data_IF_690682208104
#
_entry.id   IF_690682208104
#
_cell.length_a   1.000
_cell.length_b   1.000
_cell.length_c   1.000
_cell.angle_alpha   90.00
_cell.angle_beta   90.00
_cell.angle_gamma   90.00
#
_symmetry.space_group_name_H-M   'P 1'
#
loop_
_entity.id
_entity.type
_entity.pdbx_description
1 polymer ?
#
# COMPACT_ATOMS: atom_id res chain seq x y z
N UNK A 1 11.73 -5.01 -2.40
CA UNK A 1 10.80 -4.27 -2.57
C UNK A 1 9.44 -5.17 -1.53
N UNK A 2 9.06 -4.06 -0.63
CA UNK A 2 7.80 -4.86 0.53
C UNK A 2 6.69 -4.07 0.18
N UNK A 3 5.00 -4.98 -0.04
CA UNK A 3 3.93 -4.07 -0.41
C UNK A 3 3.37 -4.80 0.14
N UNK A 4 1.90 -4.05 0.59
CA UNK A 4 0.76 -4.61 1.38
C UNK A 4 -0.49 -4.15 0.68
N UNK A 5 -1.31 -5.06 0.53
CA UNK A 5 -3.12 -4.63 -0.38
C UNK A 5 -3.89 -5.14 0.36
N UNK A 6 -5.03 -3.99 0.68
CA UNK A 6 -5.87 -3.86 2.04
C UNK A 6 -7.89 -4.55 0.94
N UNK A 7 -7.91 -5.42 1.80
CA UNK A 7 -9.25 -5.85 0.90
C UNK A 7 -9.68 -5.65 -0.73
N UNK A 8 -8.55 -6.22 -0.96
CA UNK A 8 -8.88 -6.70 -2.65
C UNK A 8 -10.14 -7.98 -2.46
N UNK A 9 -11.16 -7.33 -4.28
CA UNK A 9 -12.14 -8.39 -4.59
C UNK A 9 -11.49 -9.72 -4.83
N UNK A 10 -10.53 -9.40 -6.18
CA UNK A 10 -10.05 -10.56 -6.68
C UNK A 10 -8.58 -10.24 -7.21
N UNK A 11 -7.54 -11.37 -6.81
CA UNK A 11 -5.99 -10.62 -6.89
C UNK A 11 -6.11 -9.93 -6.20
N UNK A 12 -5.13 -8.65 -7.20
CA UNK A 12 -5.33 -7.57 -6.86
C UNK A 12 -5.88 -6.69 -7.00
N UNK A 13 -7.45 -6.90 -7.61
CA UNK A 13 -8.13 -6.19 -7.78
C UNK A 13 -9.02 -5.67 -6.61
N UNK A 14 -9.36 -3.88 -6.78
CA UNK A 14 -9.66 -3.19 -6.04
C UNK A 14 -9.01 -2.95 -4.65
N UNK A 15 -7.41 -3.34 -4.55
CA UNK A 15 -7.17 -3.26 -3.27
C UNK A 15 -7.02 -1.92 -3.20
N UNK A 16 -7.10 -1.15 -2.16
CA UNK A 16 -5.74 -0.24 -1.57
C UNK A 16 -4.63 -0.63 -1.23
N UNK A 17 -2.91 -0.31 -1.51
CA UNK A 17 -2.14 -0.71 -1.71
C UNK A 17 -0.87 0.44 -1.10
N UNK A 18 -0.15 -0.60 0.12
CA UNK A 18 1.13 0.42 0.25
C UNK A 18 2.04 -0.31 -0.12
N UNK A 19 3.08 0.22 -1.29
CA UNK A 19 4.28 -0.05 -2.11
C UNK A 19 5.16 0.41 -1.19
N UNK A 20 6.14 -0.22 -0.42
CA UNK A 20 7.92 0.54 -0.31
C UNK A 20 9.09 -0.12 -1.37
N UNK A 21 9.43 0.15 -2.05
CA UNK A 21 10.51 -0.27 -2.89
C UNK A 21 11.66 1.36 -2.95
N UNK A 22 12.92 0.61 -3.41
CA UNK A 22 14.08 1.33 -3.41
C UNK A 22 14.53 2.37 -4.59
N UNK A 23 14.53 3.66 -4.74
CA UNK A 23 14.89 4.13 -5.96
C UNK A 23 16.14 4.61 -5.83
N UNK A 24 17.19 3.43 -6.44
CA UNK A 24 18.91 4.25 -6.24
C UNK A 24 19.45 4.04 -4.61
N UNK A 25 19.73 5.25 -4.37
CA UNK A 25 20.18 4.89 -2.85
C UNK A 25 18.77 5.14 -1.56
N UNK A 26 17.79 5.44 -2.44
CA UNK A 26 16.80 5.84 -1.22
C UNK A 26 15.76 4.84 -1.30
N UNK A 27 14.81 4.89 -0.35
CA UNK A 27 13.54 4.32 -0.55
C UNK A 27 12.30 5.14 -0.36
N UNK A 28 11.78 4.68 -1.77
CA UNK A 28 10.29 5.38 -1.41
C UNK A 28 8.72 4.42 -1.47
N UNK A 29 7.94 5.41 -0.84
CA UNK A 29 6.29 4.89 -0.63
C UNK A 29 5.69 4.96 -1.37
N UNK A 30 4.43 4.49 -2.11
CA UNK A 30 3.59 4.82 -2.69
C UNK A 30 2.41 4.17 -1.78
N UNK A 31 1.24 5.15 -1.89
CA UNK A 31 0.03 4.67 -2.03
C UNK A 31 -0.64 4.35 -2.84
N UNK A 32 -1.42 3.59 -3.44
CA UNK A 32 -1.99 3.19 -4.65
C UNK A 32 -3.11 2.28 -4.59
N UNK A 33 -3.81 2.68 -6.11
CA UNK A 33 -5.31 1.91 -5.96
C UNK A 33 -5.07 0.56 -7.04
N UNK A 34 -5.24 -0.47 -7.12
CA UNK A 34 -5.03 -1.34 -8.05
C UNK A 34 -6.60 -1.88 -8.51
N UNK A 35 -6.62 -1.25 -10.12
CA UNK A 35 -7.80 -0.74 -10.64
C UNK A 35 -8.18 -2.43 -11.25
N UNK A 36 -7.45 -3.19 -11.53
CA UNK A 36 -7.31 -4.50 -12.01
C UNK A 36 -6.81 -5.96 -11.20
N UNK A 37 -6.62 -7.31 -11.46
CA UNK A 37 -6.70 -8.30 -11.09
C UNK A 37 -4.87 -8.16 -11.09
N UNK A 38 -4.15 -7.08 -11.93
CA UNK A 38 -2.82 -7.52 -11.95
C UNK A 38 -2.52 -5.94 -12.09
N UNK A 39 -1.05 -5.51 -12.31
CA UNK A 39 -0.78 -3.87 -12.13
C UNK A 39 -1.17 -2.77 -13.55
N UNK A 40 -1.05 -1.92 -14.04
CA UNK A 40 -0.33 -1.03 -13.29
C UNK A 40 -0.85 -0.76 -11.78
N UNK A 41 -0.06 0.05 -10.95
CA UNK A 41 -0.27 0.17 -9.45
C UNK A 41 0.36 1.92 -9.30
N UNK A 42 -0.86 2.65 -9.77
CA UNK A 42 -0.97 4.49 -10.21
C UNK A 42 -0.88 4.70 -8.83
N UNK A 43 -0.62 6.15 -7.99
CA UNK A 43 -0.36 6.65 -6.87
C UNK A 43 -1.84 7.51 -7.14
N UNK A 44 -2.63 7.18 -5.78
CA UNK A 44 -3.97 7.07 -5.91
C UNK A 44 -4.09 8.73 -5.86
N UNK A 45 -3.26 9.54 -5.63
CA UNK A 45 -3.03 10.94 -5.84
C UNK A 45 -3.07 11.86 -7.23
N UNK A 46 -3.02 10.69 -8.21
CA UNK A 46 -2.94 10.78 -9.64
C UNK A 46 -4.34 9.88 -10.13
N UNK A 47 -4.74 9.77 -9.63
CA UNK A 47 -6.19 8.57 -10.35
C UNK A 47 -7.18 9.44 -9.28
N UNK A 48 -7.06 10.44 -8.46
CA UNK A 48 -7.94 11.56 -8.01
C UNK A 48 -8.38 11.09 -6.50
N UNK A 49 -7.43 10.13 -6.12
CA UNK A 49 -7.41 10.02 -4.45
C UNK A 49 -6.39 11.29 -3.56
N UNK A 50 -6.05 10.69 -2.86
CA UNK A 50 -5.08 11.51 -1.81
C UNK A 50 -3.49 10.51 -1.41
N UNK A 51 -3.06 10.93 -0.59
CA UNK A 51 -2.07 10.47 -0.11
C UNK A 51 -2.17 10.42 1.12
N UNK A 52 -2.62 8.94 1.94
CA UNK A 52 -3.25 8.58 3.37
C UNK A 52 -2.50 8.05 4.78
N UNK A 53 -1.02 8.15 3.89
CA UNK A 53 -0.24 7.89 5.34
C UNK A 53 -0.01 9.01 5.90
N UNK A 54 -0.46 9.20 7.43
CA UNK A 54 0.00 9.86 7.97
C UNK A 54 1.11 10.10 8.49
N UNK A 55 2.05 9.08 8.98
CA UNK A 55 3.46 8.75 9.24
C UNK A 55 3.84 7.71 8.34
N UNK A 56 5.45 7.50 7.79
CA UNK A 56 5.87 6.11 7.01
C UNK A 56 7.37 6.52 7.36
N UNK A 57 7.87 4.98 7.70
CA UNK A 57 9.38 5.14 7.56
C UNK A 57 9.70 3.34 6.89
N UNK A 58 10.87 3.62 5.82
CA UNK A 58 11.65 2.69 5.30
C UNK A 58 12.66 2.15 5.73
N UNK A 59 13.20 1.06 6.57
CA UNK A 59 14.30 0.94 6.49
C UNK A 59 15.27 -0.74 6.44
N UNK A 60 15.96 -0.44 6.08
CA UNK A 60 16.98 -1.48 5.73
C UNK A 60 17.94 -1.70 6.68
N UNK A 61 17.68 -2.64 7.95
CA UNK A 61 19.08 -2.98 8.85
C UNK A 61 19.28 -4.46 8.42
N UNK A 62 20.73 -5.10 8.47
CA UNK A 62 20.81 -6.45 8.53
C UNK A 62 20.62 -7.06 7.47
N UNK A 63 20.02 -6.37 6.20
CA UNK A 63 19.38 -7.34 4.92
C UNK A 63 17.70 -7.26 5.24
N UNK A 64 17.33 -6.66 6.33
CA UNK A 64 15.85 -6.81 6.33
C UNK A 64 15.34 -5.77 6.43
N UNK A 65 14.47 -5.09 4.74
CA UNK A 65 13.72 -4.49 4.94
C UNK A 65 12.28 -4.30 5.66
N UNK A 66 12.30 -3.01 6.31
CA UNK A 66 10.95 -2.57 7.13
C UNK A 66 10.07 -1.79 6.53
N UNK A 67 9.03 -1.65 6.60
CA UNK A 67 7.80 -0.46 5.74
C UNK A 67 7.15 -0.56 7.46
N UNK A 68 7.26 0.95 8.26
CA UNK A 68 5.90 1.08 8.83
C UNK A 68 5.06 2.10 8.51
N UNK A 69 4.53 2.82 8.75
CA UNK A 69 2.99 3.11 8.70
C UNK A 69 1.94 3.11 9.64
N UNK A 70 1.21 4.29 9.58
CA UNK A 70 0.06 4.85 10.29
C UNK A 70 -0.68 5.59 9.30
N UNK A 71 -2.03 4.70 9.44
CA UNK A 71 -3.15 5.72 8.85
C UNK A 71 -4.34 5.56 9.25
N UNK A 72 -4.94 6.35 8.76
CA UNK A 72 -6.72 6.17 9.49
C UNK A 72 -7.40 5.01 8.73
N UNK A 73 -8.36 4.32 9.80
CA UNK A 73 -9.15 3.47 9.52
C UNK A 73 -9.68 3.64 8.57
N UNK A 74 -10.47 4.81 8.35
CA UNK A 74 -11.53 5.78 7.54
C UNK A 74 -10.75 6.65 6.86
N UNK A 75 -9.90 6.81 5.66
CA UNK A 75 -9.48 8.01 5.09
C UNK A 75 -11.00 8.92 4.40
N UNK A 76 -11.52 8.61 4.26
CA UNK A 76 -12.46 9.19 3.46
C UNK A 76 -11.69 9.30 2.03
N UNK A 77 -11.41 9.10 1.72
CA UNK A 77 -10.75 8.81 -0.40
C UNK A 77 -11.92 7.93 -0.93
N UNK A 78 -11.75 7.53 -2.12
CA UNK A 78 -12.46 7.06 -2.47
C UNK A 78 -11.65 5.62 -3.35
N UNK A 79 -10.49 5.74 -3.34
CA UNK A 79 -9.39 5.01 -3.49
C UNK A 79 -9.06 4.25 -2.35
N UNK A 80 -9.36 4.74 -1.12
CA UNK A 80 -8.76 3.81 0.27
C UNK A 80 -10.19 2.98 0.15
N UNK A 81 -9.92 1.58 1.09
CA UNK A 81 -10.38 0.69 1.37
C UNK A 81 -10.45 0.77 3.48
N UNK A 82 -11.95 1.21 3.37
CA UNK A 82 -11.92 1.37 4.84
C UNK A 82 -11.88 -0.29 5.71
N UNK A 83 -10.91 0.03 6.64
CA UNK A 83 -10.33 -1.62 7.23
C UNK A 83 -12.09 -0.86 8.84
N UNK A 84 -12.89 -2.17 8.77
CA UNK A 84 -13.52 -1.97 9.65
C UNK A 84 -13.22 -2.29 11.22
N UNK A 85 -13.72 -1.72 12.50
CA UNK A 85 -13.53 -1.73 13.73
C UNK A 85 -14.06 -3.12 13.95
N UNK A 86 -14.17 -4.35 13.04
CA UNK A 86 -15.06 -5.21 13.63
C UNK A 86 -15.55 -6.12 12.21
N UNK A 87 -15.40 -7.36 12.52
CA UNK A 87 -15.24 -8.61 11.45
C UNK A 87 -13.70 -8.87 10.79
N UNK A 88 -13.82 -8.57 9.49
CA UNK A 88 -12.64 -9.73 8.53
C UNK A 88 -12.14 -8.55 7.83
N UNK A 89 -11.01 -8.32 7.49
CA UNK A 89 -10.69 -7.69 6.66
C UNK A 89 -9.38 -8.71 5.83
N UNK A 90 -9.35 -8.55 4.37
CA UNK A 90 -8.36 -9.57 3.61
C UNK A 90 -7.62 -8.69 3.41
N UNK A 91 -5.83 -9.21 3.28
CA UNK A 91 -4.83 -8.51 3.20
C UNK A 91 -4.02 -9.63 2.29
N UNK A 92 -3.29 -9.03 1.46
CA UNK A 92 -2.61 -9.53 0.35
C UNK A 92 -1.26 -8.56 0.65
N UNK A 93 0.02 -9.56 0.25
CA UNK A 93 1.07 -8.95 0.43
C UNK A 93 2.08 -9.21 -0.57
N UNK A 94 3.09 -9.06 -0.92
CA UNK A 94 4.14 -9.16 -2.02
C UNK A 94 5.72 -8.76 -1.31
N UNK A 95 6.94 -9.47 -1.93
CA UNK A 95 8.31 -9.08 -1.55
C UNK A 95 8.89 -9.35 -2.62
N UNK A 96 9.97 -8.56 -3.10
CA UNK A 96 10.80 -9.10 -4.24
C UNK A 96 12.57 -8.44 -3.51
N UNK A 97 13.46 -9.16 -3.93
CA UNK A 97 14.75 -9.34 -3.28
C UNK A 97 15.17 -7.90 -4.43
N UNK A 98 14.75 -7.54 -5.57
CA UNK A 98 15.14 -6.52 -6.27
C UNK A 98 14.37 -5.24 -6.12
#
# INVERSE_FOLDING_TARGET
>A
MIAIGIDPTERMANADMVIAFREGSEFSVHDAYSFGEVGPHPDDANEGGTFDLNEYMVAEVGGVTTLEFIRLLDTGDELDNVIPEEGKVKFIWATSDT
#
